data_IF_275572961182
#
_entry.id   IF_275572961182
#
_cell.length_a   1.000
_cell.length_b   1.000
_cell.length_c   1.000
_cell.angle_alpha   90.00
_cell.angle_beta   90.00
_cell.angle_gamma   90.00
#
_symmetry.space_group_name_H-M   'P 1'
#
loop_
_entity.id
_entity.type
_entity.pdbx_description
1 polymer ?
#
# COMPACT_ATOMS: atom_id res chain seq x y z
N UNK A 1 -23.21 -14.15 -3.38
CA UNK A 1 -22.49 -12.95 -3.96
C UNK A 1 -21.28 -13.15 -3.83
N UNK A 2 -19.90 -12.63 -4.39
CA UNK A 2 -18.60 -13.23 -4.05
C UNK A 2 -18.55 -11.91 -3.10
N UNK A 3 -17.39 -12.54 -2.03
CA UNK A 3 -16.87 -11.85 -0.59
C UNK A 3 -15.43 -11.94 -0.92
N UNK A 4 -14.74 -11.05 -1.05
CA UNK A 4 -13.50 -10.76 -0.15
C UNK A 4 -12.73 -10.11 0.57
N UNK A 5 -11.80 -10.52 1.44
CA UNK A 5 -11.82 -9.68 3.01
C UNK A 5 -10.18 -10.50 3.09
N UNK A 6 -9.52 -8.91 2.84
CA UNK A 6 -8.26 -9.06 2.55
C UNK A 6 -7.27 -8.54 4.10
N UNK A 7 -6.80 -9.00 5.12
CA UNK A 7 -6.43 -8.67 6.56
C UNK A 7 -5.32 -8.98 7.18
N UNK A 8 -4.29 -8.16 7.30
CA UNK A 8 -3.17 -7.67 7.45
C UNK A 8 -2.64 -7.09 9.05
N UNK A 9 -1.87 -8.24 9.92
CA UNK A 9 -2.26 -7.43 11.22
C UNK A 9 -0.72 -8.19 11.78
N UNK A 10 0.16 -7.06 12.35
CA UNK A 10 1.40 -6.79 12.39
C UNK A 10 1.66 -6.58 14.05
N UNK A 11 2.02 -7.07 15.18
CA UNK A 11 2.90 -6.62 16.18
C UNK A 11 4.26 -6.65 16.13
N UNK A 12 4.26 -5.13 16.65
CA UNK A 12 5.72 -4.75 16.38
C UNK A 12 6.20 -4.71 18.22
N UNK A 13 7.18 -5.37 18.34
CA UNK A 13 8.45 -4.98 19.96
C UNK A 13 9.05 -3.49 19.54
N UNK A 14 9.13 -2.87 20.71
CA UNK A 14 9.33 -2.05 20.81
C UNK A 14 10.96 -1.61 19.65
N UNK A 15 11.72 -2.48 19.19
CA UNK A 15 13.31 -2.44 18.34
C UNK A 15 12.57 -2.76 17.14
N UNK A 16 11.32 -3.67 17.08
CA UNK A 16 11.21 -4.15 15.83
C UNK A 16 10.94 -3.01 14.58
N UNK A 17 10.91 -3.21 13.05
CA UNK A 17 10.85 -2.78 11.82
C UNK A 17 10.44 -3.64 11.21
N UNK A 18 9.70 -2.88 10.21
CA UNK A 18 9.45 -3.54 9.12
C UNK A 18 8.90 -2.94 7.95
N UNK A 19 8.92 -3.77 6.48
CA UNK A 19 8.61 -3.10 5.57
C UNK A 19 7.70 -4.47 5.13
N UNK A 20 6.04 -3.45 4.70
CA UNK A 20 5.33 -4.74 4.56
C UNK A 20 4.59 -3.90 2.78
N UNK A 21 4.14 -4.89 2.27
CA UNK A 21 3.37 -4.41 0.65
C UNK A 21 2.04 -4.87 0.77
N UNK A 22 1.13 -4.35 0.11
CA UNK A 22 -0.38 -4.74 -0.73
C UNK A 22 -0.68 -4.61 -1.88
N UNK A 23 -0.91 -5.51 -2.76
CA UNK A 23 -1.22 -5.07 -4.44
C UNK A 23 -2.82 -5.30 -4.72
N UNK A 24 -3.31 -4.58 -4.61
CA UNK A 24 -4.37 -4.73 -5.14
C UNK A 24 -5.02 -4.60 -6.31
N UNK A 25 -5.14 -5.86 -6.98
CA UNK A 25 -5.81 -5.98 -8.38
C UNK A 25 -7.47 -5.86 -8.61
N UNK A 26 -8.36 -4.87 -8.99
CA UNK A 26 -9.90 -5.26 -8.99
C UNK A 26 -10.18 -5.68 -10.51
N UNK A 27 -10.91 -6.34 -10.73
CA UNK A 27 -11.76 -7.23 -11.58
C UNK A 27 -10.08 -8.57 -12.00
N UNK A 28 -10.34 -8.34 -13.26
CA UNK A 28 -8.84 -8.61 -14.22
C UNK A 28 -8.06 -8.15 -15.28
N UNK A 29 -7.73 -7.31 -15.19
CA UNK A 29 -7.40 -5.90 -16.25
C UNK A 29 -6.57 -6.59 -17.44
N UNK A 30 -5.63 -7.58 -17.51
CA UNK A 30 -5.30 -7.88 -18.82
C UNK A 30 -6.38 -8.74 -19.85
N UNK A 31 -7.92 -9.06 -19.29
CA UNK A 31 -8.97 -9.49 -19.95
C UNK A 31 -10.08 -8.38 -20.35
N UNK A 32 -9.16 -7.32 -19.81
CA UNK A 32 -10.39 -6.16 -19.85
C UNK A 32 -11.87 -6.43 -18.96
N UNK A 33 -12.06 -7.10 -18.09
CA UNK A 33 -12.83 -7.62 -17.05
C UNK A 33 -12.80 -6.29 -15.97
N UNK A 34 -13.83 -5.40 -15.56
CA UNK A 34 -14.02 -4.46 -14.28
C UNK A 34 -14.22 -5.36 -12.96
N UNK A 35 -14.18 -4.92 -12.25
CA UNK A 35 -14.79 -5.07 -11.04
C UNK A 35 -15.50 -4.32 -10.70
N UNK A 36 -17.35 -4.61 -11.13
CA UNK A 36 -18.32 -4.34 -10.97
C UNK A 36 -19.38 -5.04 -10.32
N UNK A 37 -19.32 -5.99 -9.29
CA UNK A 37 -19.83 -7.16 -8.28
C UNK A 37 -19.01 -7.39 -7.09
N UNK A 38 -19.61 -7.76 -6.17
CA UNK A 38 -19.23 -8.21 -4.99
C UNK A 38 -19.02 -7.00 -3.76
N UNK A 39 -18.45 -7.53 -2.85
CA UNK A 39 -17.54 -7.05 -1.92
C UNK A 39 -16.31 -6.80 -1.46
N UNK A 40 -15.54 -6.18 -1.84
CA UNK A 40 -14.57 -6.29 -0.96
C UNK A 40 -13.93 -5.39 0.28
N UNK A 41 -13.16 -6.09 1.56
CA UNK A 41 -12.66 -5.30 2.48
C UNK A 41 -11.29 -5.68 2.42
N UNK A 42 -10.80 -4.51 3.08
CA UNK A 42 -9.00 -4.40 3.07
C UNK A 42 -8.81 -3.51 4.75
N UNK A 43 -8.18 -4.44 5.45
CA UNK A 43 -7.66 -3.70 6.45
C UNK A 43 -6.20 -4.20 6.55
N UNK A 44 -5.74 -3.73 7.18
CA UNK A 44 -4.54 -3.36 7.45
C UNK A 44 -4.07 -2.99 8.69
N UNK A 45 -3.57 -3.43 9.56
CA UNK A 45 -3.16 -3.09 11.41
C UNK A 45 -1.72 -3.15 11.85
N UNK A 46 -1.40 -2.24 12.28
CA UNK A 46 -0.12 -1.91 12.99
C UNK A 46 0.35 -2.04 14.32
N UNK A 47 0.31 -2.64 15.22
CA UNK A 47 0.63 -2.51 16.35
C UNK A 47 1.80 -2.07 16.98
N UNK A 48 2.08 -1.34 17.86
CA UNK A 48 3.33 -0.84 18.55
C UNK A 48 2.68 -1.19 20.10
N UNK A 49 4.07 -1.39 21.11
CA UNK A 49 3.93 -1.64 22.41
C UNK A 49 3.28 -0.57 22.87
N UNK A 50 2.84 1.05 22.13
CA UNK A 50 2.24 1.93 22.90
C UNK A 50 0.47 1.65 22.36
N UNK A 51 -0.02 0.77 21.81
CA UNK A 51 -1.07 0.65 20.93
C UNK A 51 -0.82 0.87 19.29
N UNK A 52 -1.94 1.07 19.11
CA UNK A 52 -2.29 0.93 17.50
C UNK A 52 -1.54 1.93 16.72
N UNK A 53 -0.33 1.46 16.12
CA UNK A 53 0.38 2.92 15.10
C UNK A 53 -0.08 3.12 14.06
N UNK A 54 -1.06 2.05 13.23
CA UNK A 54 -1.36 2.56 11.98
C UNK A 54 -2.53 1.39 11.82
N UNK A 55 -3.71 1.89 11.28
CA UNK A 55 -5.37 1.23 10.84
C UNK A 55 -5.36 2.03 9.50
N UNK A 56 -5.23 1.48 8.28
CA UNK A 56 -5.64 1.02 7.15
C UNK A 56 -7.26 0.18 7.03
N UNK A 57 -8.18 1.33 6.65
CA UNK A 57 -9.36 0.07 6.14
C UNK A 57 -9.93 0.77 4.96
N UNK A 58 -10.90 -0.33 4.22
CA UNK A 58 -10.93 0.03 2.75
C UNK A 58 -11.97 -0.71 2.38
N UNK A 59 -13.27 -0.49 1.74
CA UNK A 59 -14.54 -1.27 1.40
C UNK A 59 -14.98 -0.29 -0.02
N UNK A 60 -14.99 -1.83 -0.56
CA UNK A 60 -15.36 -1.64 -2.40
C UNK A 60 -16.73 -2.67 -2.05
N UNK A 61 -17.86 -2.06 -2.44
CA UNK A 61 -18.95 -2.99 -2.14
C UNK A 61 -20.05 -2.73 -3.64
N UNK A 62 -20.33 -3.28 -3.96
CA UNK A 62 -21.38 -3.58 -5.26
C UNK A 62 -22.89 -4.37 -4.87
N UNK A 63 -22.79 -4.65 -4.11
CA UNK A 63 -23.67 -5.95 -3.77
C UNK A 63 -25.08 -5.25 -3.12
N UNK A 64 -24.60 -3.30 -1.82
CA UNK A 64 -25.64 -2.86 -1.63
C UNK A 64 -25.63 -1.59 -2.47
N UNK A 65 -26.99 -1.52 -2.96
CA UNK A 65 -26.86 -0.31 -3.84
C UNK A 65 -26.79 1.23 -3.21
N UNK A 66 -27.00 1.34 -1.77
CA UNK A 66 -26.47 2.34 -1.08
C UNK A 66 -25.10 2.35 -1.33
N UNK A 67 -24.24 1.53 -0.94
CA UNK A 67 -22.67 1.45 -1.48
C UNK A 67 -22.19 1.64 -2.73
N UNK A 68 -22.95 0.83 -4.19
CA UNK A 68 -22.51 0.53 -5.13
C UNK A 68 -22.27 2.39 -5.69
N UNK A 69 -23.41 3.25 -5.57
CA UNK A 69 -22.78 4.24 -6.29
C UNK A 69 -21.46 5.29 -5.56
N UNK A 70 -21.70 5.17 -4.43
CA UNK A 70 -20.24 5.48 -3.56
C UNK A 70 -19.01 4.71 -4.10
N UNK A 71 -19.17 3.83 -4.53
CA UNK A 71 -17.59 2.85 -5.14
C UNK A 71 -17.70 2.88 -6.25
N UNK A 72 -18.58 3.33 -7.07
CA UNK A 72 -18.38 3.77 -8.34
C UNK A 72 -17.56 5.16 -8.75
N UNK A 73 -18.34 6.07 -7.66
CA UNK A 73 -17.55 7.24 -7.67
C UNK A 73 -16.18 7.31 -7.02
N UNK A 74 -15.65 6.78 -6.04
CA UNK A 74 -14.50 6.52 -5.79
C UNK A 74 -13.31 5.99 -7.00
N UNK A 75 -13.98 4.84 -7.65
CA UNK A 75 -13.09 4.12 -8.14
C UNK A 75 -12.57 5.17 -9.43
N UNK A 76 -13.90 6.02 -10.15
CA UNK A 76 -13.87 6.77 -10.95
C UNK A 76 -12.98 8.19 -10.57
N UNK A 77 -12.72 8.38 -9.61
CA UNK A 77 -13.07 9.89 -9.25
C UNK A 77 -11.00 10.05 -9.15
N UNK A 78 -10.61 11.21 -9.90
CA UNK A 78 -9.34 11.61 -9.62
C UNK A 78 -8.70 11.48 -8.55
N UNK A 79 -9.15 12.19 -7.27
CA UNK A 79 -9.37 12.05 -5.87
C UNK A 79 -9.34 10.34 -5.42
N UNK A 80 -9.99 9.61 -6.23
CA UNK A 80 -9.81 8.20 -5.30
C UNK A 80 -8.92 7.36 -6.57
N UNK A 81 -9.28 6.82 -7.22
CA UNK A 81 -8.52 5.39 -8.29
C UNK A 81 -8.45 6.09 -9.29
N UNK A 82 -8.57 7.18 -10.01
CA UNK A 82 -8.80 7.50 -11.15
C UNK A 82 -9.08 6.57 -12.29
N UNK A 83 -9.79 5.87 -12.01
CA UNK A 83 -10.47 5.02 -13.09
C UNK A 83 -9.26 3.87 -13.31
N UNK A 84 -7.98 4.05 -12.47
CA UNK A 84 -6.93 2.77 -12.47
C UNK A 84 -7.43 1.49 -11.61
N UNK A 85 -7.49 0.32 -12.34
CA UNK A 85 -7.92 -1.02 -11.77
C UNK A 85 -6.72 -1.52 -10.76
N UNK A 86 -5.60 -0.77 -10.25
CA UNK A 86 -4.55 -1.53 -9.57
C UNK A 86 -4.20 -0.03 -8.35
N UNK A 87 -4.17 -0.94 -7.39
CA UNK A 87 -3.73 -0.08 -5.77
C UNK A 87 -2.90 -0.75 -5.34
N UNK A 88 -1.41 -0.13 -5.23
CA UNK A 88 0.09 -0.80 -4.39
C UNK A 88 0.22 0.24 -2.70
N UNK A 89 0.26 -0.41 -1.96
CA UNK A 89 0.76 0.36 -0.79
C UNK A 89 1.95 -0.68 -0.23
N UNK A 90 2.84 0.34 -0.32
CA UNK A 90 4.06 -0.19 1.11
C UNK A 90 4.47 0.73 2.04
N UNK A 91 4.50 -0.13 3.30
CA UNK A 91 4.61 1.08 4.26
C UNK A 91 5.88 0.46 4.98
N UNK A 92 6.63 1.32 5.86
CA UNK A 92 7.74 1.21 6.43
C UNK A 92 7.19 1.40 7.74
N UNK A 93 7.00 0.34 9.08
CA UNK A 93 6.67 0.66 10.25
C UNK A 93 7.69 0.31 11.41
N UNK A 94 7.55 0.86 12.42
CA UNK A 94 8.31 0.68 13.69
C UNK A 94 7.72 1.14 14.78
N UNK A 95 8.07 -0.41 15.61
CA UNK A 95 7.61 -0.33 17.26
C UNK A 95 7.90 0.79 18.04
N UNK A 96 8.60 1.11 17.96
CA UNK A 96 9.04 2.50 18.32
C UNK A 96 8.66 4.15 17.78
N UNK A 97 8.78 5.09 18.06
CA UNK A 97 8.42 6.19 17.40
C UNK A 97 10.06 6.80 16.42
N UNK A 98 9.85 6.88 15.36
CA UNK A 98 11.23 7.03 14.47
C UNK A 98 10.70 8.56 14.73
N UNK A 99 12.91 9.44 14.59
CA UNK A 99 13.07 10.09 15.16
C UNK A 99 12.98 11.03 13.71
N UNK A 100 12.36 12.18 14.37
CA UNK A 100 12.33 13.28 13.01
C UNK A 100 13.31 13.10 11.59
N UNK A 101 14.32 12.99 11.87
CA UNK A 101 15.14 13.31 10.58
C UNK A 101 14.85 11.81 9.60
N UNK A 102 15.50 10.78 10.53
CA UNK A 102 14.95 9.78 10.11
C UNK A 102 13.47 9.10 9.34
N UNK A 103 12.83 9.56 9.62
CA UNK A 103 11.75 10.02 9.01
C UNK A 103 11.67 10.63 7.97
N UNK A 104 12.09 11.86 7.71
CA UNK A 104 12.34 12.49 6.68
C UNK A 104 13.12 12.03 5.37
N UNK A 105 14.46 11.27 5.77
CA UNK A 105 15.13 10.52 5.20
C UNK A 105 14.11 9.54 4.01
N UNK A 106 13.54 8.59 5.45
CA UNK A 106 12.42 7.56 4.49
C UNK A 106 11.70 8.03 4.02
N UNK A 107 11.09 9.00 3.77
CA UNK A 107 10.02 9.86 2.98
C UNK A 107 10.66 10.07 2.01
N UNK A 108 11.82 11.04 1.79
CA UNK A 108 12.75 11.51 0.79
C UNK A 108 13.10 10.43 0.10
N UNK A 109 13.35 9.45 0.42
CA UNK A 109 14.15 8.05 -0.16
C UNK A 109 13.19 7.43 -1.08
N UNK A 110 11.43 6.98 -0.23
CA UNK A 110 10.51 7.04 -1.34
C UNK A 110 10.46 7.65 -2.11
N UNK A 111 10.05 9.38 -1.90
CA UNK A 111 9.66 9.75 -2.72
C UNK A 111 10.31 9.99 -4.18
N UNK A 112 11.94 9.75 -4.23
CA UNK A 112 13.08 9.67 -5.13
C UNK A 112 13.07 8.68 -5.96
N UNK A 113 12.61 7.50 -5.08
CA UNK A 113 12.86 6.37 -5.68
C UNK A 113 11.24 5.84 -6.37
N UNK A 114 10.54 6.23 -5.92
CA UNK A 114 8.73 6.19 -6.86
C UNK A 114 9.24 6.87 -8.63
N UNK A 115 8.53 5.98 -9.09
CA UNK A 115 8.58 6.64 -10.81
C UNK A 115 7.88 7.39 -10.68
N UNK A 116 8.18 8.61 -11.61
CA UNK A 116 6.98 9.18 -12.28
C UNK A 116 5.91 9.09 -13.23
N UNK A 117 6.13 8.19 -13.74
CA UNK A 117 4.96 7.16 -14.44
C UNK A 117 4.04 6.55 -13.75
N UNK A 118 3.84 6.55 -12.27
CA UNK A 118 3.08 6.04 -11.46
C UNK A 118 2.30 7.24 -11.16
N UNK A 119 0.84 6.88 -10.76
CA UNK A 119 0.25 8.04 -10.23
C UNK A 119 0.23 7.73 -8.39
N UNK A 120 1.30 8.41 -7.77
CA UNK A 120 1.16 8.19 -6.54
C UNK A 120 1.89 9.12 -5.84
N UNK A 121 2.32 8.84 -4.59
CA UNK A 121 3.09 9.40 -3.48
C UNK A 121 3.45 8.74 -2.55
N UNK A 122 4.72 9.57 -1.32
CA UNK A 122 4.50 8.95 -0.31
C UNK A 122 4.42 10.20 1.01
N UNK A 123 3.76 9.43 1.87
CA UNK A 123 3.17 10.11 3.08
C UNK A 123 3.76 9.77 4.57
N UNK A 124 4.11 10.41 5.51
CA UNK A 124 3.81 10.10 6.99
C UNK A 124 2.60 10.53 7.79
N UNK A 125 1.91 9.35 7.85
CA UNK A 125 0.21 9.62 8.64
C UNK A 125 0.99 9.67 9.76
N UNK A 126 2.13 9.48 10.82
CA UNK A 126 2.59 9.55 11.77
C UNK A 126 3.65 9.29 12.41
N UNK A 127 4.45 9.50 14.00
CA UNK A 127 5.92 9.19 13.92
C UNK A 127 6.21 7.57 13.86
N UNK A 128 5.80 6.34 13.78
CA UNK A 128 5.84 5.53 13.60
C UNK A 128 5.73 4.75 12.17
N UNK A 129 5.52 5.39 11.57
CA UNK A 129 4.92 5.25 9.96
C UNK A 129 5.17 5.83 8.81
N UNK A 130 5.92 5.76 7.48
CA UNK A 130 5.89 6.08 6.65
C UNK A 130 4.98 5.32 5.54
N UNK A 131 4.29 5.73 4.53
CA UNK A 131 3.45 5.20 3.64
C UNK A 131 3.53 5.58 2.31
N UNK A 132 3.60 4.64 1.55
CA UNK A 132 4.05 4.49 0.07
C UNK A 132 2.11 4.27 -0.68
N UNK A 133 1.37 5.33 -1.55
CA UNK A 133 0.28 4.97 -2.56
C UNK A 133 0.60 4.96 -3.70
N UNK A 134 0.02 3.89 -4.46
CA UNK A 134 0.12 4.49 -5.96
C UNK A 134 -0.98 3.63 -6.93
N UNK A 135 -1.38 4.23 -8.11
CA UNK A 135 -2.20 3.27 -9.02
C UNK A 135 -1.77 2.83 -9.93
N UNK A 136 -2.05 2.14 -10.90
CA UNK A 136 -1.57 1.27 -12.47
C UNK A 136 -2.73 0.95 -12.97
N UNK A 137 -2.37 0.79 -14.07
CA UNK A 137 -3.34 -0.12 -15.19
C UNK A 137 -2.72 -1.29 -15.23
N UNK A 138 -1.96 -1.41 -14.68
CA UNK A 138 -1.28 -3.09 -14.31
C UNK A 138 -0.61 -3.17 -13.18
N UNK A 139 0.06 -4.23 -12.65
CA UNK A 139 0.20 -5.22 -11.50
C UNK A 139 1.81 -4.74 -11.93
N UNK A 140 1.85 -5.31 -13.15
CA UNK A 140 3.97 -5.44 -12.69
C UNK A 140 4.34 -4.02 -13.02
N UNK A 141 4.35 -2.95 -13.66
CA UNK A 141 4.52 -1.11 -13.36
C UNK A 141 4.67 -1.23 -12.01
N UNK A 142 3.51 -1.48 -11.22
CA UNK A 142 3.26 -1.09 -9.86
C UNK A 142 4.51 -1.54 -8.82
N UNK A 143 4.26 -3.45 -9.41
CA UNK A 143 5.01 -3.98 -8.38
C UNK A 143 6.92 -3.62 -8.37
N UNK A 144 6.99 -3.33 -9.28
CA UNK A 144 8.57 -2.83 -10.10
C UNK A 144 8.98 -1.73 -9.06
N UNK A 145 8.23 -0.25 -9.10
CA UNK A 145 8.00 0.80 -8.92
C UNK A 145 7.96 0.78 -7.39
N UNK A 146 6.98 -0.11 -6.54
CA UNK A 146 7.02 -0.17 -4.92
C UNK A 146 8.82 -1.09 -4.46
N UNK A 147 8.82 -1.93 -5.52
CA UNK A 147 10.25 -3.09 -5.30
C UNK A 147 11.03 -1.62 -5.26
N UNK A 148 11.64 -1.06 -6.24
CA UNK A 148 12.41 0.31 -6.10
C UNK A 148 12.27 1.18 -5.00
N UNK A 149 11.34 1.31 -4.63
CA UNK A 149 10.83 1.83 -2.87
C UNK A 149 11.39 1.31 -1.88
N UNK A 150 10.95 0.19 -1.72
CA UNK A 150 11.51 -1.09 -0.87
C UNK A 150 13.34 -1.26 -0.64
N UNK A 151 14.17 -1.20 -2.05
CA UNK A 151 15.22 -1.16 -2.52
C UNK A 151 16.00 0.02 -1.39
N UNK A 152 15.20 1.58 -1.93
CA UNK A 152 15.65 2.36 -1.00
C UNK A 152 15.46 2.48 0.08
N UNK A 153 14.13 2.02 0.97
CA UNK A 153 14.21 1.82 2.00
C UNK A 153 15.06 0.76 2.98
N UNK A 154 15.61 -0.56 2.45
CA UNK A 154 16.41 -1.24 3.13
C UNK A 154 17.72 -0.56 2.88
N UNK A 155 17.94 -0.25 2.34
CA UNK A 155 19.47 0.71 2.12
C UNK A 155 19.52 1.80 3.21
N UNK A 156 18.56 2.54 3.07
CA UNK A 156 18.34 3.83 4.25
C UNK A 156 18.44 3.56 5.56
N UNK A 157 17.52 2.62 6.23
CA UNK A 157 17.13 1.89 7.02
C UNK A 157 18.02 1.57 7.94
N UNK A 158 18.86 0.25 7.07
CA UNK A 158 19.12 -1.09 7.43
C UNK A 158 20.37 -0.96 6.87
N UNK A 159 20.89 -0.39 5.92
CA UNK A 159 22.25 -0.32 5.23
C UNK A 159 22.61 -1.65 4.28
N UNK A 160 20.87 -2.41 4.20
CA UNK A 160 21.00 -3.68 3.15
C UNK A 160 20.67 -3.31 2.13
N UNK A 161 21.74 -4.54 0.89
CA UNK A 161 21.26 -4.52 -0.24
C UNK A 161 19.60 -5.34 -0.17
N UNK A 162 19.22 -4.51 -1.96
CA UNK A 162 18.11 -5.11 -1.71
C UNK A 162 17.40 -6.16 -3.07
N UNK A 163 17.52 -7.59 -1.83
CA UNK A 163 17.61 -8.96 -2.37
C UNK A 163 16.38 -9.13 -2.83
N UNK A 164 15.72 -9.19 -4.21
CA UNK A 164 14.42 -9.89 -4.31
C UNK A 164 14.31 -11.10 -3.73
N UNK A 165 12.93 -10.91 -3.34
CA UNK A 165 12.79 -12.61 -2.45
C UNK A 165 12.76 -13.33 -3.87
N UNK A 166 13.14 -14.66 -3.58
CA UNK A 166 13.19 -15.51 -4.69
C UNK A 166 11.73 -16.27 -5.48
N UNK A 167 10.51 -15.88 -4.80
CA UNK A 167 9.55 -16.14 -4.91
C UNK A 167 9.13 -15.02 -5.64
N UNK A 168 9.44 -14.06 -6.06
CA UNK A 168 9.23 -13.01 -6.76
C UNK A 168 9.53 -12.69 -8.36
N UNK A 169 10.43 -13.76 -8.34
CA UNK A 169 10.94 -14.10 -9.55
C UNK A 169 10.46 -14.94 -10.63
N UNK A 170 9.06 -15.56 -10.24
CA UNK A 170 8.30 -16.19 -10.89
C UNK A 170 7.44 -15.42 -11.88
#
# INVERSE_FOLDING_TARGET
>A
MPRAVNALHFELDAGAETIGWDLLGLGLPASGEGYTRGRFEQRIEVIAPSGPAWLERGVLDFDDPRHAERTRRLLASPLGWDGRPVLGMLWFAAGAPLEERRRERLLESARAALPEALAGGATVPNRHVVVVRALADRVEPLAEGLGAVRAAWRREAWQLEATLPRVWRT
#
